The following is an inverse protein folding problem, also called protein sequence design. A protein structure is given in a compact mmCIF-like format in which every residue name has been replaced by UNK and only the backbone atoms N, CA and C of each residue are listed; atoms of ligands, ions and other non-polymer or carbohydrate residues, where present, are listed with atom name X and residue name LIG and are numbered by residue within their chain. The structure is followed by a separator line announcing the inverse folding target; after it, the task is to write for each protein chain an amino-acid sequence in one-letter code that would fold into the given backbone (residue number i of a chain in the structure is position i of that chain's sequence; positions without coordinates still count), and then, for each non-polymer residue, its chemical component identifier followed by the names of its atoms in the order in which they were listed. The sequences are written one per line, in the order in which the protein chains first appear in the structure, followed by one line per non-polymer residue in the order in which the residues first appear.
data_IF_186125656577
#
_entry.id   IF_186125656577
#
_cell.length_a   1.000
_cell.length_b   1.000
_cell.length_c   1.000
_cell.angle_alpha   90.00
_cell.angle_beta   90.00
_cell.angle_gamma   90.00
#
_symmetry.space_group_name_H-M   'P 1'
#
loop_
_entity.id
_entity.type
_entity.pdbx_description
1 polymer ?
#
# COMPACT_ATOMS: atom_id res chain seq x y z
N UNK A 1 -3.42 22.83 36.76
CA UNK A 1 -4.93 22.68 36.14
C UNK A 1 -5.06 22.78 34.28
N UNK A 2 -5.69 23.66 34.48
CA UNK A 2 -6.11 23.44 32.62
C UNK A 2 -5.06 23.65 31.71
N UNK A 3 -4.05 24.23 32.30
CA UNK A 3 -2.33 24.40 30.95
C UNK A 3 -1.56 23.37 30.90
N UNK A 4 -2.17 22.57 32.33
CA UNK A 4 -1.72 20.86 32.49
C UNK A 4 -1.84 19.88 31.13
N UNK A 5 -3.20 19.95 31.64
CA UNK A 5 -4.53 18.89 30.51
C UNK A 5 -4.34 19.81 29.33
N UNK A 6 -4.45 20.57 28.73
CA UNK A 6 -3.75 21.49 27.31
C UNK A 6 -2.65 20.70 27.11
N UNK A 7 -1.93 20.82 27.67
CA UNK A 7 0.03 20.64 26.95
C UNK A 7 -0.28 19.34 26.98
N UNK A 8 -1.10 18.20 27.45
CA UNK A 8 -0.85 16.84 28.05
C UNK A 8 -1.43 16.07 26.27
N UNK A 9 -3.11 16.92 26.38
CA UNK A 9 -3.36 16.20 24.89
C UNK A 9 -2.91 17.06 23.64
N UNK A 10 -2.42 18.12 24.11
CA UNK A 10 -0.87 18.35 22.40
C UNK A 10 0.08 17.54 22.48
N UNK A 11 0.55 17.05 23.72
CA UNK A 11 1.66 15.80 23.49
C UNK A 11 1.38 14.66 22.47
N UNK A 12 -0.04 14.59 22.72
CA UNK A 12 -0.73 12.65 22.81
C UNK A 12 -1.06 13.09 21.52
N UNK A 13 -1.60 14.39 21.03
CA UNK A 13 -1.54 14.41 19.29
C UNK A 13 -0.91 14.46 18.63
N UNK A 14 0.74 14.33 19.14
CA UNK A 14 1.46 14.51 18.01
C UNK A 14 2.61 13.46 18.17
N UNK A 15 2.10 12.72 19.16
CA UNK A 15 3.00 11.45 20.05
C UNK A 15 2.63 10.13 18.87
N UNK A 16 3.65 9.66 18.08
CA UNK A 16 3.36 8.62 17.18
C UNK A 16 2.75 7.09 18.01
N UNK A 17 1.74 7.07 17.77
CA UNK A 17 0.84 6.16 18.56
C UNK A 17 -0.01 5.26 17.91
N UNK A 18 -0.17 5.90 16.59
CA UNK A 18 -1.25 4.83 15.62
C UNK A 18 -0.52 4.37 14.46
N UNK A 19 -0.83 2.93 14.48
CA UNK A 19 -0.55 1.85 13.30
C UNK A 19 -0.95 2.51 11.72
N UNK A 20 -0.06 2.56 11.29
CA UNK A 20 -0.91 2.88 9.79
C UNK A 20 0.37 2.21 8.68
N UNK A 21 -0.55 2.05 7.34
CA UNK A 21 0.07 2.18 6.46
C UNK A 21 0.48 3.36 5.51
N UNK A 22 1.40 3.28 5.33
CA UNK A 22 2.27 4.83 4.84
C UNK A 22 2.20 4.66 3.64
N UNK A 23 2.16 5.69 2.63
CA UNK A 23 3.04 6.20 1.39
C UNK A 23 3.70 7.36 1.32
N UNK A 24 5.03 7.39 1.52
CA UNK A 24 6.05 8.36 1.60
C UNK A 24 6.76 8.56 -0.04
N UNK A 25 6.52 9.69 -0.33
CA UNK A 25 7.25 10.30 -1.44
C UNK A 25 9.31 10.10 -1.02
N UNK A 26 9.63 9.60 -1.98
CA UNK A 26 10.90 9.10 -1.66
C UNK A 26 11.89 10.40 -1.61
N UNK A 27 11.99 11.37 -2.53
CA UNK A 27 12.36 12.32 -2.60
C UNK A 27 12.87 13.66 -1.87
N UNK A 28 11.42 13.39 -0.93
CA UNK A 28 10.81 14.78 -0.32
C UNK A 28 10.49 14.35 0.89
N UNK A 29 10.42 12.87 1.57
CA UNK A 29 10.31 12.22 2.55
C UNK A 29 9.19 12.69 3.53
N UNK A 30 8.14 13.24 2.53
CA UNK A 30 6.81 13.84 2.89
C UNK A 30 5.90 12.34 2.88
N UNK A 31 5.07 11.93 3.56
CA UNK A 31 4.00 11.09 3.85
C UNK A 31 2.56 11.48 2.92
N UNK A 32 2.37 11.26 1.54
CA UNK A 32 1.39 11.49 0.88
C UNK A 32 0.30 10.84 0.95
N UNK A 33 0.35 9.79 1.94
CA UNK A 33 -1.25 8.60 2.34
C UNK A 33 -0.72 8.23 3.88
N UNK A 34 -2.02 7.92 4.28
CA UNK A 34 -1.50 6.75 5.42
C UNK A 34 -3.27 6.72 5.73
N UNK A 35 -3.33 5.39 5.89
CA UNK A 35 -4.28 4.35 6.49
C UNK A 35 -4.20 3.70 8.00
N UNK A 36 -5.72 3.94 8.82
CA UNK A 36 -4.76 2.75 9.73
C UNK A 36 -4.96 1.84 9.63
N UNK A 37 -4.23 0.42 10.09
CA UNK A 37 -4.22 -0.85 9.67
C UNK A 37 -4.26 -1.35 11.49
N UNK A 38 -3.96 -2.46 11.41
CA UNK A 38 -4.16 -3.62 12.56
C UNK A 38 -3.08 -5.10 11.59
N UNK A 39 -2.41 -5.62 13.14
CA UNK A 39 -2.04 -6.82 12.74
C UNK A 39 -3.36 -7.42 11.99
N UNK A 40 -3.04 -8.47 11.23
CA UNK A 40 -4.17 -9.04 10.63
C UNK A 40 -5.05 -8.27 9.43
N UNK A 41 -4.67 -7.49 9.10
CA UNK A 41 -5.39 -6.42 7.98
C UNK A 41 -4.51 -6.66 6.52
N UNK A 42 -5.53 -6.70 5.54
CA UNK A 42 -4.79 -7.14 4.03
C UNK A 42 -5.03 -5.99 3.07
N UNK A 43 -3.94 -5.42 2.09
CA UNK A 43 -3.97 -4.60 1.38
C UNK A 43 -3.45 -5.56 -0.28
N UNK A 44 -3.78 -4.85 -1.22
CA UNK A 44 -3.37 -5.37 -2.57
C UNK A 44 -2.77 -3.80 -3.34
N UNK A 45 -1.98 -4.50 -3.88
CA UNK A 45 -1.02 -3.79 -5.08
C UNK A 45 -1.20 -4.41 -6.49
N UNK A 46 -1.86 -3.20 -7.37
CA UNK A 46 -2.09 -3.32 -8.79
C UNK A 46 -1.71 -2.43 -9.99
N UNK A 47 -1.05 -3.32 -10.82
CA UNK A 47 -0.44 -2.56 -11.57
C UNK A 47 -0.57 -3.77 -13.17
N UNK A 48 -0.02 -2.56 -13.86
CA UNK A 48 0.67 -3.57 -15.17
C UNK A 48 1.44 -4.06 -15.53
N UNK A 49 2.15 -4.98 -16.01
CA UNK A 49 3.39 -5.39 -15.96
C UNK A 49 3.75 -4.60 -17.41
N UNK A 50 5.10 -3.90 -17.23
CA UNK A 50 5.56 -3.10 -17.80
C UNK A 50 5.93 -3.79 -19.56
N UNK A 51 6.40 -5.04 -20.14
CA UNK A 51 6.66 -5.88 -20.99
C UNK A 51 4.91 -6.81 -21.52
N UNK A 52 4.14 -7.01 -20.59
CA UNK A 52 3.42 -8.29 -21.28
C UNK A 52 1.48 -7.18 -21.28
N UNK A 53 1.81 -6.07 -20.36
CA UNK A 53 0.59 -5.01 -20.60
C UNK A 53 -0.27 -6.02 -19.83
N UNK A 54 -0.06 -6.99 -19.09
CA UNK A 54 -0.71 -7.68 -18.37
C UNK A 54 -1.00 -7.53 -16.99
N UNK A 55 -2.52 -7.61 -16.35
CA UNK A 55 -2.55 -7.49 -14.85
C UNK A 55 -1.77 -8.22 -13.71
N UNK A 56 -1.10 -7.08 -12.94
CA UNK A 56 -0.62 -7.95 -11.79
C UNK A 56 -0.72 -7.65 -10.53
N UNK A 57 -1.38 -8.44 -9.99
CA UNK A 57 -2.17 -7.95 -8.16
C UNK A 57 -1.37 -8.66 -7.00
N UNK A 58 -0.77 -8.38 -6.20
CA UNK A 58 0.10 -8.31 -5.28
C UNK A 58 -0.51 -8.12 -3.65
N UNK A 59 -1.20 -9.36 -2.83
CA UNK A 59 -1.38 -9.07 -1.73
C UNK A 59 -0.43 -9.42 -0.43
N UNK A 60 -1.22 -8.18 0.97
CA UNK A 60 -0.44 -8.34 1.88
C UNK A 60 -0.82 -8.30 2.67
N UNK A 61 -0.35 -8.76 4.07
CA UNK A 61 -1.13 -8.90 5.12
C UNK A 61 0.41 -7.96 6.65
N UNK A 62 -0.61 -7.04 7.48
CA UNK A 62 0.41 -6.36 8.04
C UNK A 62 0.14 -7.46 8.91
N UNK A 63 1.50 -7.51 9.42
CA UNK A 63 2.34 -8.16 10.53
C UNK A 63 2.36 -7.99 12.17
N UNK A 64 2.15 -9.00 13.16
CA UNK A 64 2.43 -8.22 14.06
C UNK A 64 3.87 -7.08 14.46
N UNK A 65 4.98 -7.63 14.01
CA UNK A 65 5.90 -6.71 13.98
C UNK A 65 5.82 -5.69 13.00
N UNK A 66 5.10 -5.11 13.07
CA UNK A 66 4.82 -4.12 11.73
C UNK A 66 4.88 -3.79 10.19
N UNK A 67 5.65 -5.10 9.76
CA UNK A 67 6.37 -5.45 8.50
C UNK A 67 5.02 -5.75 7.30
N UNK A 68 4.87 -5.62 6.49
CA UNK A 68 4.30 -6.11 5.14
C UNK A 68 4.73 -7.79 5.00
N UNK A 69 3.61 -8.50 4.87
CA UNK A 69 3.87 -10.14 4.61
C UNK A 69 2.84 -10.19 2.72
N UNK A 70 3.83 -10.27 1.69
CA UNK A 70 3.41 -10.89 0.49
C UNK A 70 2.91 -12.38 0.99
N UNK A 71 2.05 -12.59 0.97
CA UNK A 71 0.89 -13.79 0.69
C UNK A 71 0.61 -14.24 -0.07
N UNK A 72 0.56 -13.50 -1.41
CA UNK A 72 -0.39 -14.16 -2.78
C UNK A 72 -0.09 -13.01 -3.93
N UNK A 73 0.38 -13.65 -5.30
CA UNK A 73 0.43 -13.47 -5.88
C UNK A 73 -0.13 -13.52 -7.24
N UNK A 74 -1.38 -12.49 -8.29
CA UNK A 74 -1.67 -13.36 -9.31
C UNK A 74 -1.41 -12.25 -10.53
N UNK A 75 -1.32 -13.08 -11.53
CA UNK A 75 -0.69 -12.20 -12.79
C UNK A 75 -1.55 -13.66 -14.31
N UNK A 76 -1.14 -12.88 -15.37
CA UNK A 76 -1.77 -13.22 -16.42
C UNK A 76 -0.71 -14.23 -17.53
N UNK A 77 1.02 -13.42 -17.41
CA UNK A 77 1.75 -13.81 -18.18
C UNK A 77 2.60 -14.41 -17.61
N UNK A 78 3.58 -15.60 -18.49
CA UNK A 78 4.52 -15.59 -17.58
C UNK A 78 5.69 -14.60 -18.41
N UNK A 79 6.73 -13.77 -17.52
CA UNK A 79 7.80 -13.37 -18.08
C UNK A 79 8.34 -12.95 -16.58
N UNK A 80 9.51 -12.20 -17.50
CA UNK A 80 10.67 -11.29 -16.55
C UNK A 80 9.80 -10.49 -15.32
N UNK A 81 10.53 -10.69 -14.08
CA UNK A 81 9.81 -10.00 -12.86
C UNK A 81 8.82 -10.84 -12.37
N UNK A 82 8.09 -11.63 -13.18
CA UNK A 82 6.72 -12.74 -12.01
C UNK A 82 7.11 -13.85 -11.51
N UNK A 83 7.43 -14.50 -10.65
CA UNK A 83 7.64 -15.57 -9.67
C UNK A 83 7.71 -16.59 -11.33
N UNK A 84 8.87 -16.94 -11.56
CA UNK A 84 8.68 -18.39 -12.62
C UNK A 84 8.69 -19.43 -11.90
N UNK A 85 8.52 -19.76 -10.46
CA UNK A 85 9.05 -20.77 -9.58
C UNK A 85 8.36 -20.28 -7.90
N UNK A 86 8.41 -21.59 -7.22
CA UNK A 86 7.71 -21.49 -5.90
C UNK A 86 8.90 -21.77 -4.86
N UNK A 87 8.99 -20.58 -4.00
CA UNK A 87 9.69 -21.28 -2.70
C UNK A 87 9.48 -22.22 -1.82
N UNK A 88 10.02 -22.80 -1.07
CA UNK A 88 9.47 -23.98 -0.28
C UNK A 88 7.85 -23.68 0.87
N UNK A 89 7.02 -24.03 0.25
CA UNK A 89 5.60 -23.76 1.18
C UNK A 89 4.78 -23.04 0.00
N UNK A 90 5.16 -22.04 -0.77
CA UNK A 90 4.31 -21.64 -1.64
C UNK A 90 3.63 -22.51 -2.40
N UNK A 91 2.47 -22.45 -3.03
CA UNK A 91 1.21 -23.35 -4.06
C UNK A 91 1.64 -22.57 -5.13
N UNK A 92 1.69 -23.04 -6.23
CA UNK A 92 1.29 -22.45 -7.69
C UNK A 92 0.24 -23.20 -8.09
N UNK A 93 -0.99 -22.68 -8.62
CA UNK A 93 -2.31 -22.81 -9.44
C UNK A 93 -2.52 -21.76 -10.54
N UNK A 94 -3.11 -22.95 -11.28
CA UNK A 94 -3.67 -22.06 -12.57
C UNK A 94 -4.96 -21.91 -12.92
N UNK A 95 -5.88 -20.79 -12.40
CA UNK A 95 -7.46 -20.86 -12.55
C UNK A 95 -7.60 -19.66 -13.67
N UNK A 96 -9.03 -20.21 -14.50
CA UNK A 96 -9.23 -19.06 -15.46
C UNK A 96 -8.06 -18.57 -16.11
N UNK A 97 -7.09 -18.61 -16.76
CA UNK A 97 -6.20 -18.00 -17.36
C UNK A 97 -5.14 -17.43 -16.34
N UNK A 98 -5.55 -17.11 -15.11
CA UNK A 98 -4.37 -16.50 -14.25
C UNK A 98 -3.78 -17.62 -13.72
N UNK A 99 -2.16 -16.96 -13.40
CA UNK A 99 -1.04 -17.88 -12.79
C UNK A 99 -1.55 -17.02 -11.22
N UNK A 100 -1.52 -18.27 -10.03
CA UNK A 100 -1.60 -17.99 -8.83
C UNK A 100 -0.64 -18.42 -8.20
N UNK A 101 0.36 -17.59 -7.04
CA UNK A 101 1.38 -18.33 -6.42
C UNK A 101 1.02 -17.97 -5.03
N UNK A 102 0.30 -18.27 -4.47
CA UNK A 102 -0.52 -18.84 -2.83
C UNK A 102 0.70 -19.42 -1.77
N UNK A 103 -0.13 -18.66 -0.42
CA UNK A 103 0.96 -19.37 1.18
C UNK A 103 2.15 -18.74 0.73
N UNK A 104 2.47 -17.69 0.28
CA UNK A 104 3.57 -16.76 0.52
C UNK A 104 4.01 -16.51 1.84
N UNK A 105 5.21 -16.09 2.65
CA UNK A 105 5.40 -16.07 3.37
C UNK A 105 6.63 -14.83 3.64
N UNK A 106 6.99 -13.70 2.22
CA UNK A 106 7.89 -13.01 2.21
C UNK A 106 7.68 -11.90 3.12
N UNK A 107 8.65 -11.70 3.85
CA UNK A 107 8.67 -10.70 4.95
C UNK A 107 9.22 -9.36 3.98
N UNK A 108 8.85 -7.95 4.06
CA UNK A 108 9.02 -6.71 3.69
C UNK A 108 8.84 -5.66 4.34
N UNK A 109 10.06 -4.94 4.69
CA UNK A 109 10.00 -3.95 5.77
C UNK A 109 9.26 -2.60 4.80
N UNK A 110 9.28 -2.45 3.67
CA UNK A 110 9.66 -1.39 2.62
C UNK A 110 9.46 -1.77 1.14
N UNK A 111 8.04 -1.33 0.75
CA UNK A 111 7.89 -1.55 -0.79
C UNK A 111 8.04 -0.44 -1.09
N UNK A 112 9.18 -0.46 -2.68
CA UNK A 112 9.62 0.54 -3.01
C UNK A 112 9.14 0.66 -4.34
N UNK A 113 8.06 1.83 -5.17
CA UNK A 113 7.41 1.69 -6.29
C UNK A 113 7.75 2.81 -7.09
N UNK A 114 7.79 2.76 -8.48
CA UNK A 114 8.38 3.96 -9.35
C UNK A 114 6.90 4.41 -9.95
N UNK A 115 6.12 5.22 -9.33
CA UNK A 115 4.69 5.03 -10.38
C UNK A 115 4.76 5.18 -11.97
N UNK A 116 4.65 5.24 -12.80
CA UNK A 116 4.66 4.52 -13.98
C UNK A 116 4.31 6.08 -14.53
N UNK A 117 4.81 6.26 -15.87
CA UNK A 117 4.80 7.57 -16.79
C UNK A 117 3.82 7.28 -17.43
N UNK A 118 3.91 6.02 -18.18
CA UNK A 118 2.79 5.92 -19.36
C UNK A 118 2.01 4.85 -19.17
N UNK A 119 2.37 3.49 -18.70
CA UNK A 119 1.41 2.78 -18.38
C UNK A 119 1.61 1.43 -17.72
N UNK A 120 2.55 1.87 -16.46
CA UNK A 120 2.31 1.34 -15.27
C UNK A 120 1.71 1.89 -14.52
N UNK A 121 0.20 1.43 -14.34
CA UNK A 121 -0.83 2.36 -13.47
C UNK A 121 -0.56 1.56 -11.82
N UNK A 122 -0.05 2.07 -10.64
CA UNK A 122 0.38 0.93 -10.20
C UNK A 122 -1.28 1.76 -8.87
N UNK A 123 -2.03 0.79 -8.49
CA UNK A 123 -2.79 1.11 -7.05
C UNK A 123 -2.71 0.85 -5.94
N UNK A 124 -3.21 1.44 -5.02
CA UNK A 124 -3.35 0.63 -3.48
C UNK A 124 -4.69 0.28 -3.44
N UNK A 125 -5.12 -1.20 -3.23
CA UNK A 125 -6.56 -1.67 -3.59
C UNK A 125 -6.35 -1.93 -1.57
N UNK A 126 -7.19 -0.81 -0.91
CA UNK A 126 -8.21 -1.08 -0.22
C UNK A 126 -9.61 -0.84 0.12
N UNK A 127 -9.71 -2.32 1.03
CA UNK A 127 -11.53 -2.44 1.46
C UNK A 127 -11.82 -2.58 0.03
N UNK A 128 -11.37 -3.31 -1.12
CA UNK A 128 -11.87 -3.48 -2.14
C UNK A 128 -12.21 -2.21 -3.45
N UNK A 129 -10.90 -1.11 -2.82
CA UNK A 129 -11.29 0.45 -3.50
C UNK A 129 -9.58 0.13 -3.88
N UNK A 130 -9.69 0.59 -5.66
CA UNK A 130 -8.58 0.88 -5.90
C UNK A 130 -7.78 2.60 -6.08
N UNK A 131 -6.74 2.64 -5.26
CA UNK A 131 -6.80 4.23 -5.48
C UNK A 131 -5.17 4.21 -6.75
N UNK A 132 -4.96 4.78 -7.60
CA UNK A 132 -3.88 5.25 -8.10
C UNK A 132 -3.09 5.58 -7.05
N UNK A 133 -1.57 5.46 -7.44
CA UNK A 133 -0.38 6.30 -6.71
C UNK A 133 -0.01 7.57 -7.28
N UNK A 134 -0.66 7.90 -8.25
CA UNK A 134 -0.56 8.98 -9.19
C UNK A 134 -1.65 10.27 -9.03
N UNK A 135 -2.77 10.00 -7.86
CA UNK A 135 -3.19 11.01 -7.10
C UNK A 135 -2.56 11.21 -5.86
N UNK A 136 -1.39 10.83 -5.18
CA UNK A 136 -0.94 11.26 -4.41
C UNK A 136 0.74 11.96 -4.75
N UNK A 137 1.45 11.62 -5.87
CA UNK A 137 2.49 11.88 -6.19
C UNK A 137 2.68 11.64 -7.82
N UNK A 138 3.66 12.93 -8.48
CA UNK A 138 3.61 12.77 -10.14
C UNK A 138 4.46 11.69 -10.50
N UNK A 139 3.69 11.20 -10.88
CA UNK A 139 4.17 9.92 -12.53
C UNK A 139 6.01 10.25 -12.61
N UNK A 140 6.61 8.89 -12.58
CA UNK A 140 7.87 8.66 -12.46
C UNK A 140 8.22 9.19 -11.04
N UNK A 141 7.86 9.46 -9.97
CA UNK A 141 8.31 9.65 -8.67
C UNK A 141 8.60 7.87 -7.98
N UNK A 142 9.63 8.02 -7.60
CA UNK A 142 9.20 6.94 -6.34
C UNK A 142 8.43 7.21 -5.08
N UNK A 143 8.18 6.21 -4.38
CA UNK A 143 7.25 6.18 -3.50
C UNK A 143 7.48 4.70 -2.56
N UNK A 144 7.80 4.76 -1.22
CA UNK A 144 7.65 3.57 -0.16
C UNK A 144 6.70 3.26 0.26
N UNK A 145 6.22 2.12 0.69
CA UNK A 145 4.91 1.40 1.46
C UNK A 145 5.87 1.19 3.04
N UNK A 146 5.18 1.79 3.54
CA UNK A 146 5.47 1.08 4.87
C UNK A 146 4.48 1.04 5.85
N UNK A 147 4.51 -0.02 7.19
CA UNK A 147 4.29 0.02 7.89
C UNK A 147 4.38 0.60 9.36
N UNK A 148 4.16 1.61 10.09
CA UNK A 148 4.82 2.86 10.90
C UNK A 148 3.91 2.93 11.69
N UNK A 149 4.36 3.50 13.31
CA UNK A 149 3.34 4.55 13.90
C UNK A 149 3.78 6.03 13.43
N UNK A 150 2.36 6.60 13.15
CA UNK A 150 1.99 8.16 12.54
C UNK A 150 1.58 8.53 14.25
N UNK A 151 1.71 10.11 14.52
CA UNK A 151 1.07 10.57 14.62
C UNK A 151 -0.79 10.77 14.41
N UNK A 152 -1.42 11.07 15.44
CA UNK A 152 -3.06 11.06 15.23
C UNK A 152 -3.59 11.73 14.51
N UNK A 153 -2.98 12.89 14.66
CA UNK A 153 -3.22 14.42 13.93
C UNK A 153 -3.01 14.00 12.41
N UNK A 154 -1.60 13.69 12.10
CA UNK A 154 -1.41 13.29 10.69
C UNK A 154 -2.10 11.94 10.05
N UNK A 155 -2.60 11.11 10.64
CA UNK A 155 -3.29 10.06 10.49
C UNK A 155 -4.95 10.48 9.95
N UNK A 156 -5.60 11.56 10.59
CA UNK A 156 -6.66 12.48 10.42
C UNK A 156 -6.71 12.96 8.88
N UNK A 157 -5.30 13.59 9.28
CA UNK A 157 -5.53 14.54 8.10
C UNK A 157 -5.20 14.01 6.72
N UNK A 158 -4.51 12.77 6.89
CA UNK A 158 -4.69 11.58 5.74
C UNK A 158 -5.67 11.35 5.22
N UNK A 159 -6.82 10.87 6.30
CA UNK A 159 -8.22 10.43 6.30
C UNK A 159 -8.93 11.24 5.25
N UNK A 160 -8.94 12.46 5.89
CA UNK A 160 -9.64 13.63 4.86
C UNK A 160 -9.55 13.24 3.64
N UNK A 161 -8.52 13.97 3.49
CA UNK A 161 -7.54 14.03 1.98
C UNK A 161 -8.02 12.54 0.94
N UNK A 162 -7.87 11.37 1.71
CA UNK A 162 -8.19 9.86 1.20
C UNK A 162 -9.93 10.02 1.15
N UNK A 163 -11.07 10.31 2.02
CA UNK A 163 -11.89 9.94 1.81
C UNK A 163 -12.59 11.57 0.44
N UNK A 164 -12.00 12.49 0.29
CA UNK A 164 -11.98 13.66 -0.25
C UNK A 164 -12.07 12.88 -2.10
N UNK A 165 -10.68 12.24 -1.88
CA UNK A 165 -10.53 11.41 -3.31
C UNK A 165 -11.85 10.48 -3.89
N UNK A 166 -11.81 9.47 -2.67
CA UNK A 166 -12.64 9.13 -3.10
C UNK A 166 -14.19 9.35 -3.38
N UNK A 167 -14.65 10.40 -2.85
CA UNK A 167 -15.95 11.06 -3.05
C UNK A 167 -15.44 11.82 -4.46
N UNK A 168 -14.70 12.16 -5.26
CA UNK A 168 -14.23 12.91 -6.35
C UNK A 168 -14.55 11.80 -7.18
N UNK A 169 -13.67 10.71 -7.34
CA UNK A 169 -14.03 9.48 -7.93
C UNK A 169 -15.70 9.06 -8.41
N UNK A 170 -16.13 8.63 -6.89
CA UNK A 170 -17.79 8.04 -7.44
C UNK A 170 -18.24 9.37 -7.85
N UNK A 171 -18.53 10.70 -7.90
CA UNK A 171 -18.91 11.56 -8.85
C UNK A 171 -18.57 11.76 -10.24
N UNK A 172 -17.66 10.98 -11.22
CA UNK A 172 -16.86 10.96 -12.03
C UNK A 172 -17.26 10.13 -13.03
N UNK A 173 -18.05 8.84 -12.60
CA UNK A 173 -18.88 7.79 -12.87
C UNK A 173 -20.55 8.02 -13.02
#
# INVERSE_FOLDING_TARGET
GITALLGFMLMTAFWPSQLALTVTEDKKGSVVFAASVQPGDTFAIQFLHSVHETPVEEHYTVSHAKEMVLTKVIYESYGVGNPSGTEAGEQFSMKEGKFIVEEMERVLTTVSLRIGKVKANHSLVLDSNPIPFAEWSAPGSRVLLQVKRISPLLLQRQKEIYDAVLQSNLKAI
#
